data_IF_747526353876
#
_entry.id   IF_747526353876
#
_cell.length_a   1.000
_cell.length_b   1.000
_cell.length_c   1.000
_cell.angle_alpha   90.00
_cell.angle_beta   90.00
_cell.angle_gamma   90.00
#
_symmetry.space_group_name_H-M   'P 1'
#
loop_
_entity.id
_entity.type
_entity.pdbx_description
1 polymer ?
#
# COMPACT_ATOMS: atom_id res chain seq x y z
N UNK A 1 14.71 -11.21 9.15
CA UNK A 1 14.85 -11.29 8.13
C UNK A 1 15.11 -11.95 7.34
N UNK A 2 15.92 -13.00 7.12
CA UNK A 2 16.10 -14.29 6.48
C UNK A 2 14.84 -15.66 6.75
N UNK A 3 14.06 -14.94 7.76
CA UNK A 3 12.89 -16.10 7.99
C UNK A 3 11.38 -15.27 7.75
N UNK A 4 11.92 -14.46 7.72
CA UNK A 4 10.17 -13.14 7.48
C UNK A 4 9.73 -13.52 5.51
N UNK A 5 11.17 -13.63 5.26
CA UNK A 5 11.06 -13.49 3.26
C UNK A 5 10.75 -15.00 3.21
N UNK A 6 11.06 -16.01 3.56
CA UNK A 6 10.51 -17.67 3.50
C UNK A 6 9.63 -17.92 3.63
N UNK A 7 8.70 -17.16 5.21
CA UNK A 7 7.59 -16.95 5.68
C UNK A 7 6.53 -16.27 4.98
N UNK A 8 7.00 -15.24 4.31
CA UNK A 8 6.15 -14.61 3.26
C UNK A 8 5.99 -15.54 1.84
N UNK A 9 6.75 -15.89 1.46
CA UNK A 9 6.91 -17.22 -0.03
C UNK A 9 5.86 -18.45 0.78
N UNK A 10 5.99 -18.86 1.90
CA UNK A 10 5.04 -19.99 2.46
C UNK A 10 3.38 -19.57 2.58
N UNK A 11 3.26 -18.44 2.59
CA UNK A 11 1.89 -17.58 2.82
C UNK A 11 1.05 -18.06 1.79
N UNK A 12 -0.29 -19.01 2.10
CA UNK A 12 -1.09 -19.80 1.35
C UNK A 12 -2.13 -18.37 0.72
N UNK A 13 -2.12 -17.95 -0.24
CA UNK A 13 -2.56 -17.48 -1.25
C UNK A 13 -3.42 -15.96 -0.58
N UNK A 14 -2.98 -14.59 -0.75
CA UNK A 14 -3.20 -13.29 0.05
C UNK A 14 -4.94 -13.74 -0.21
N UNK A 15 -5.74 -13.15 0.18
CA UNK A 15 -7.39 -13.34 0.41
C UNK A 15 -7.53 -12.00 -0.84
N UNK A 16 -8.52 -11.84 -2.05
CA UNK A 16 -8.83 -11.79 -2.90
C UNK A 16 -10.81 -11.73 -2.90
N UNK A 17 -11.39 -10.37 -3.47
CA UNK A 17 -12.88 -10.56 -3.72
C UNK A 17 -12.83 -10.88 -4.94
N UNK A 18 -11.85 -10.42 -5.74
CA UNK A 18 -11.57 -10.48 -7.36
C UNK A 18 -11.23 -12.17 -7.60
N UNK A 19 -10.51 -12.67 -6.92
CA UNK A 19 -9.70 -14.05 -7.16
C UNK A 19 -8.54 -13.59 -7.79
N UNK A 20 -7.88 -11.95 -7.78
CA UNK A 20 -6.61 -12.32 -7.98
C UNK A 20 -5.82 -12.75 -7.78
N UNK A 21 -3.94 -12.84 -8.41
CA UNK A 21 -2.79 -13.24 -7.75
C UNK A 21 -2.34 -12.08 -7.69
N UNK A 22 -1.81 -12.46 -6.17
CA UNK A 22 -0.58 -11.41 -5.69
C UNK A 22 0.95 -11.62 -5.78
N UNK A 23 1.20 -13.19 -6.22
CA UNK A 23 2.40 -14.28 -6.10
C UNK A 23 3.20 -13.08 -6.67
N UNK A 24 3.10 -12.36 -8.12
CA UNK A 24 4.38 -11.25 -8.77
C UNK A 24 4.90 -10.80 -7.40
N UNK A 25 3.50 -9.57 -7.35
CA UNK A 25 3.58 -8.41 -5.75
C UNK A 25 4.27 -9.19 -4.96
N UNK A 26 4.17 -10.03 -4.37
CA UNK A 26 4.75 -10.95 -2.89
C UNK A 26 5.91 -11.08 -3.77
N UNK A 27 6.78 -11.61 -4.35
CA UNK A 27 7.54 -12.37 -4.88
C UNK A 27 8.77 -11.01 -5.35
N UNK A 28 8.24 -9.94 -5.72
CA UNK A 28 9.21 -8.68 -5.83
C UNK A 28 9.15 -7.97 -4.69
N UNK A 29 8.58 -7.96 -3.68
CA UNK A 29 8.60 -7.37 -2.10
C UNK A 29 9.44 -8.30 -1.79
N UNK A 30 9.42 -9.54 -1.44
CA UNK A 30 10.67 -10.72 -1.01
C UNK A 30 11.65 -10.35 -1.32
N UNK A 31 12.13 -10.39 -2.59
CA UNK A 31 13.76 -9.85 -3.33
C UNK A 31 13.73 -8.30 -3.46
N UNK A 32 13.26 -7.22 -2.77
CA UNK A 32 13.35 -6.04 -2.33
C UNK A 32 13.48 -5.44 -3.87
N UNK A 33 12.76 -6.12 -5.01
CA UNK A 33 12.34 -5.14 -6.13
C UNK A 33 11.39 -4.40 -6.10
N UNK A 34 11.84 -2.96 -5.09
CA UNK A 34 10.62 -2.17 -5.40
C UNK A 34 10.40 -0.99 -6.13
N UNK A 35 10.98 -1.18 -7.42
CA UNK A 35 10.59 -0.46 -8.33
C UNK A 35 8.94 -1.55 -9.15
N UNK A 36 9.73 -2.73 -9.24
CA UNK A 36 8.92 -3.66 -10.11
C UNK A 36 7.62 -3.89 -8.90
N UNK A 37 7.72 -4.11 -7.88
CA UNK A 37 6.51 -4.23 -6.87
C UNK A 37 5.76 -2.94 -7.05
N UNK A 38 6.30 -1.43 -7.23
CA UNK A 38 5.66 -0.85 -7.30
C UNK A 38 4.86 -0.84 -8.87
N UNK A 39 5.55 -0.93 -9.65
CA UNK A 39 4.74 -1.36 -11.51
C UNK A 39 3.67 -2.31 -11.35
N UNK A 40 3.78 -3.37 -10.52
CA UNK A 40 2.94 -4.62 -10.50
C UNK A 40 1.43 -3.91 -9.14
N UNK A 41 1.69 -3.10 -8.20
CA UNK A 41 1.04 -2.81 -7.05
C UNK A 41 0.06 -1.75 -8.18
N UNK A 42 0.42 -1.30 -9.30
CA UNK A 42 0.41 -0.13 -10.36
C UNK A 42 -1.05 -0.78 -11.39
N UNK A 43 -0.30 -2.36 -11.52
CA UNK A 43 -1.06 -2.97 -12.64
C UNK A 43 -2.47 -3.70 -12.02
N UNK A 44 -2.27 -4.02 -10.64
CA UNK A 44 -3.06 -4.69 -9.82
C UNK A 44 -4.05 -3.81 -9.55
N UNK A 45 -3.72 -2.68 -9.18
CA UNK A 45 -4.89 -1.42 -9.21
C UNK A 45 -5.67 -1.66 -10.56
N UNK A 46 -5.36 -1.28 -11.34
CA UNK A 46 -6.27 -1.64 -13.09
C UNK A 46 -6.75 -2.35 -13.02
N UNK A 47 -6.35 -4.10 -12.89
CA UNK A 47 -7.34 -5.33 -12.64
C UNK A 47 -8.59 -4.67 -11.75
N UNK A 48 -8.41 -4.56 -10.54
CA UNK A 48 -9.27 -4.42 -9.78
C UNK A 48 -9.92 -2.93 -10.21
N UNK A 49 -9.76 -1.99 -10.94
CA UNK A 49 -10.59 -0.96 -10.89
C UNK A 49 -11.26 -1.25 -12.34
N UNK A 50 -11.49 -2.53 -13.00
CA UNK A 50 -11.92 -3.21 -14.61
C UNK A 50 -11.05 -2.47 -15.73
N UNK A 51 -10.14 -1.78 -15.76
CA UNK A 51 -9.33 -1.27 -16.24
C UNK A 51 -8.24 -2.17 -17.32
N UNK A 52 -7.77 -2.08 -18.70
CA UNK A 52 -7.03 -2.49 -19.38
C UNK A 52 -5.53 -1.79 -19.00
N UNK A 53 -4.91 -2.42 -19.55
CA UNK A 53 -3.20 -2.10 -18.96
C UNK A 53 -2.87 -0.20 -19.21
N UNK A 54 -3.20 0.46 -20.52
CA UNK A 54 -3.10 1.43 -20.70
C UNK A 54 -4.36 2.57 -19.95
N UNK A 55 -4.99 2.13 -19.29
CA UNK A 55 -6.36 2.94 -19.11
C UNK A 55 -5.92 3.78 -17.66
N UNK A 56 -6.20 4.84 -17.62
CA UNK A 56 -6.45 5.74 -16.24
C UNK A 56 -7.37 5.18 -14.88
N UNK A 57 -6.91 4.76 -13.86
CA UNK A 57 -7.74 4.63 -12.88
C UNK A 57 -8.49 6.40 -12.62
N UNK A 58 -9.48 6.30 -12.75
CA UNK A 58 -10.14 7.87 -12.03
C UNK A 58 -10.73 7.59 -10.56
N UNK A 59 -10.95 8.78 -9.86
CA UNK A 59 -11.62 8.52 -8.18
C UNK A 59 -12.99 7.88 -7.93
N UNK A 60 -13.61 7.82 -9.17
CA UNK A 60 -14.76 6.68 -9.25
C UNK A 60 -14.70 5.33 -9.32
N UNK A 61 -13.34 4.71 -10.18
CA UNK A 61 -12.97 3.46 -10.25
C UNK A 61 -11.74 2.99 -8.86
N UNK A 62 -11.53 4.02 -8.19
CA UNK A 62 -11.28 3.83 -7.50
C UNK A 62 -11.67 3.56 -6.08
N UNK A 63 -12.72 4.32 -5.77
CA UNK A 63 -14.47 3.95 -4.73
C UNK A 63 -15.00 3.04 -4.85
N UNK A 64 -14.36 1.87 -6.05
CA UNK A 64 -15.30 1.03 -6.32
C UNK A 64 -13.93 -0.48 -5.89
N UNK A 65 -12.26 -0.29 -5.98
CA UNK A 65 -11.89 -1.32 -5.29
C UNK A 65 -12.25 -1.92 -4.23
N UNK A 66 -11.96 -3.08 -4.33
CA UNK A 66 -12.92 -3.96 -3.48
C UNK A 66 -11.62 -3.42 -1.78
N UNK A 67 -12.35 -4.05 -0.79
CA UNK A 67 -11.75 -3.42 0.74
C UNK A 67 -10.28 -4.90 0.81
N UNK A 68 -10.67 -5.40 0.64
CA UNK A 68 -9.83 -7.17 1.22
C UNK A 68 -8.94 -7.35 0.05
N UNK A 69 -8.66 -6.29 -1.09
CA UNK A 69 -7.83 -6.47 -2.68
C UNK A 69 -6.57 -5.49 -1.83
N UNK A 70 -7.48 -4.43 -1.67
CA UNK A 70 -6.52 -3.15 -1.40
C UNK A 70 -5.94 -3.23 0.23
N UNK A 71 -6.36 -4.16 1.27
CA UNK A 71 -5.86 -4.48 2.70
C UNK A 71 -4.29 -5.69 1.90
N UNK A 72 -4.93 -6.40 1.59
CA UNK A 72 -3.87 -7.32 0.59
C UNK A 72 -2.70 -6.97 0.07
N UNK A 73 -3.01 -5.64 -0.55
CA UNK A 73 -1.43 -4.78 -1.74
C UNK A 73 -0.89 -4.14 -0.47
N UNK A 74 -1.29 -3.78 0.97
CA UNK A 74 -1.32 -2.91 1.51
C UNK A 74 -0.02 -3.95 2.93
N UNK A 75 -0.91 -4.67 3.22
CA UNK A 75 0.35 -5.41 4.41
C UNK A 75 0.92 -6.40 3.30
N UNK A 76 1.21 -6.68 2.16
CA UNK A 76 2.34 -7.27 1.85
C UNK A 76 3.33 -6.27 1.69
N UNK A 77 3.10 -5.15 1.54
CA UNK A 77 3.85 -3.69 1.09
C UNK A 77 4.39 -2.96 3.07
N UNK A 78 3.54 -3.35 4.04
CA UNK A 78 4.06 -3.05 5.43
C UNK A 78 4.85 -4.55 5.86
N UNK A 79 4.60 -5.50 5.29
CA UNK A 79 5.55 -6.61 6.32
C UNK A 79 6.91 -6.89 5.88
N UNK A 80 6.77 -6.50 4.45
CA UNK A 80 8.13 -6.58 3.48
C UNK A 80 8.92 -5.33 3.73
N UNK A 81 8.53 -4.32 4.45
CA UNK A 81 8.91 -2.67 4.52
C UNK A 81 9.39 -2.66 5.45
N UNK A 82 9.53 -3.58 6.38
CA UNK A 82 9.55 -3.46 8.14
C UNK A 82 8.20 -2.17 8.42
N UNK A 83 7.21 -2.21 7.90
CA UNK A 83 6.03 -1.34 8.19
C UNK A 83 6.32 0.17 7.88
N UNK A 84 7.11 0.75 6.74
CA UNK A 84 7.60 1.61 6.51
C UNK A 84 6.69 2.13 4.94
N UNK A 85 6.41 1.01 3.99
CA UNK A 85 5.65 1.93 3.03
C UNK A 85 4.52 1.13 2.96
N UNK A 86 3.40 1.35 2.51
CA UNK A 86 1.80 1.00 2.42
C UNK A 86 0.95 2.23 2.42
N UNK A 87 -0.16 1.98 1.68
CA UNK A 87 -1.17 3.41 1.33
C UNK A 87 -1.71 3.59 3.02
N UNK A 88 -1.94 2.28 4.00
CA UNK A 88 -2.26 3.03 5.38
C UNK A 88 -0.84 3.79 5.61
N UNK A 89 0.33 3.51 6.04
CA UNK A 89 1.31 4.53 6.07
C UNK A 89 1.48 6.15 6.12
N UNK A 90 1.07 5.62 4.06
CA UNK A 90 0.42 7.39 3.83
C UNK A 90 -0.54 7.83 4.18
N UNK A 91 -1.77 7.23 4.42
CA UNK A 91 -2.85 7.65 5.53
C UNK A 91 -2.43 8.56 6.74
N UNK A 92 -1.83 7.63 7.46
CA UNK A 92 -1.43 7.86 8.43
C UNK A 92 -0.69 9.42 8.17
N UNK A 93 0.43 9.51 7.15
CA UNK A 93 1.14 10.70 7.47
C UNK A 93 0.37 11.77 6.62
N UNK A 94 -0.58 11.42 5.64
CA UNK A 94 -1.45 12.60 5.13
C UNK A 94 -2.44 13.52 6.24
N UNK A 95 -3.26 12.46 7.02
CA UNK A 95 -4.06 12.47 8.37
C UNK A 95 -3.19 13.36 9.57
N UNK A 96 -1.99 13.30 9.71
CA UNK A 96 -0.80 14.09 10.29
C UNK A 96 -0.60 15.48 9.89
N UNK A 97 -0.96 15.77 8.31
CA UNK A 97 -0.37 17.18 7.71
C UNK A 97 -1.37 18.25 7.44
N UNK A 98 -2.68 16.97 7.15
CA UNK A 98 -3.97 17.81 6.85
C UNK A 98 -4.80 18.55 7.70
N UNK A 99 -5.12 19.86 8.08
CA UNK A 99 -5.88 20.32 8.77
C UNK A 99 -7.47 19.68 8.59
N UNK A 100 -8.22 18.90 9.30
CA UNK A 100 -9.13 18.73 8.98
C UNK A 100 -10.31 19.80 9.40
N UNK A 101 -10.46 20.63 10.33
CA UNK A 101 -10.62 21.87 10.76
C UNK A 101 -11.05 22.92 9.40
N UNK A 102 -10.03 22.96 8.58
CA UNK A 102 -10.33 24.13 7.47
C UNK A 102 -11.52 23.79 6.03
N UNK A 103 -12.13 22.43 6.28
CA UNK A 103 -12.83 22.06 5.45
C UNK A 103 -12.26 21.86 4.05
N UNK A 104 -13.15 21.41 3.19
CA UNK A 104 -12.77 20.83 1.52
C UNK A 104 -12.98 22.07 0.76
N UNK A 105 -11.85 22.21 -0.57
CA UNK A 105 -10.95 21.22 -0.86
C UNK A 105 -10.00 21.45 -0.11
N UNK A 106 -9.02 20.27 -0.23
CA UNK A 106 -7.42 20.21 0.35
C UNK A 106 -6.45 20.93 -0.27
N UNK A 107 -6.08 22.06 0.27
CA UNK A 107 -5.59 23.02 -0.73
C UNK A 107 -4.15 22.09 -0.95
N UNK A 108 -3.53 22.85 -2.27
CA UNK A 108 -2.11 22.46 -3.00
C UNK A 108 -1.11 22.83 -1.80
N UNK A 109 -1.12 23.39 -0.59
CA UNK A 109 0.11 23.96 0.31
C UNK A 109 -0.08 22.29 1.57
N UNK A 110 -0.96 21.43 1.60
CA UNK A 110 -0.81 20.11 1.91
C UNK A 110 -0.69 18.89 1.28
N UNK A 111 -0.83 18.88 0.03
CA UNK A 111 -0.08 18.47 -1.41
C UNK A 111 1.44 18.50 -1.74
N UNK A 112 1.74 19.29 -1.35
CA UNK A 112 3.58 19.76 -1.35
C UNK A 112 3.94 19.41 0.08
N UNK A 113 3.35 19.49 1.17
CA UNK A 113 3.64 18.74 2.46
C UNK A 113 3.99 17.54 2.46
N UNK A 114 2.81 17.14 1.61
CA UNK A 114 2.44 15.27 1.79
C UNK A 114 3.62 15.19 1.21
N UNK A 115 3.60 15.80 -0.22
CA UNK A 115 5.26 15.53 -1.16
C UNK A 115 6.69 15.23 -0.96
N UNK A 116 6.91 16.76 0.03
CA UNK A 116 7.65 16.69 0.69
C UNK A 116 8.56 15.32 2.01
N UNK A 117 7.45 15.10 2.34
CA UNK A 117 7.44 14.17 4.03
C UNK A 117 7.70 12.90 2.78
N UNK A 118 6.72 12.35 2.23
CA UNK A 118 7.28 11.17 1.52
C UNK A 118 8.25 10.96 0.63
N UNK A 119 8.73 11.90 0.36
CA UNK A 119 9.90 12.12 -1.16
C UNK A 119 9.28 11.99 -2.20
N UNK A 120 7.94 12.87 -2.56
CA UNK A 120 7.99 12.86 -3.87
C UNK A 120 7.93 14.39 -4.61
N UNK A 121 8.39 15.51 -3.66
CA UNK A 121 8.86 16.30 -3.96
C UNK A 121 9.89 16.85 -3.01
N UNK A 122 11.05 17.25 -3.79
CA UNK A 122 12.36 17.82 -3.48
C UNK A 122 12.87 19.59 -3.94
N UNK A 123 13.04 20.25 -2.79
CA UNK A 123 13.24 21.45 -2.96
C UNK A 123 12.27 21.97 -3.88
N UNK A 124 10.97 22.02 -3.93
CA UNK A 124 9.85 23.02 -4.23
C UNK A 124 9.30 22.01 -5.84
N UNK A 125 10.05 21.23 -6.22
CA UNK A 125 9.88 20.59 -7.62
C UNK A 125 9.40 18.91 -7.03
N UNK A 126 8.29 18.43 -7.76
CA UNK A 126 7.73 17.31 -7.84
C UNK A 126 8.36 16.79 -8.57
N UNK A 127 9.40 15.18 -8.22
CA UNK A 127 9.62 14.38 -9.15
C UNK A 127 9.22 13.84 -10.11
N UNK A 128 10.06 13.41 -10.89
CA UNK A 128 9.33 12.19 -11.90
C UNK A 128 9.59 10.92 -11.71
N UNK A 129 9.08 10.01 -11.85
CA UNK A 129 9.04 8.31 -11.69
C UNK A 129 10.06 8.10 -11.44
N UNK A 130 11.15 7.98 -12.73
CA UNK A 130 12.67 7.45 -12.62
C UNK A 130 13.66 8.38 -11.73
N UNK A 131 12.93 9.40 -10.66
CA UNK A 131 13.83 10.37 -10.00
C UNK A 131 13.41 9.47 -8.85
N UNK A 132 13.07 8.83 -8.33
CA UNK A 132 12.19 8.62 -7.21
C UNK A 132 13.02 7.39 -6.32
N UNK A 133 13.64 6.58 -5.13
CA UNK A 133 13.98 6.10 -4.98
C UNK A 133 13.55 4.79 -4.42
N UNK A 134 14.04 3.62 -4.77
CA UNK A 134 13.44 2.31 -4.58
C UNK A 134 14.18 1.40 -4.04
N UNK A 135 14.39 2.21 -2.98
CA UNK A 135 15.19 1.35 -1.70
C UNK A 135 14.74 1.04 -0.31
N UNK A 136 14.90 0.48 0.58
CA UNK A 136 14.68 0.64 2.10
C UNK A 136 15.00 2.05 2.67
N UNK A 137 16.09 2.42 1.87
CA UNK A 137 16.08 4.09 2.57
C UNK A 137 15.54 5.37 2.21
N UNK A 138 14.77 4.89 1.49
CA UNK A 138 13.62 5.66 1.02
C UNK A 138 12.74 6.58 1.99
N UNK A 139 12.06 7.39 2.19
CA UNK A 139 11.31 7.75 3.61
C UNK A 139 10.27 7.33 3.26
N UNK A 140 9.53 7.26 5.20
CA UNK A 140 8.47 6.78 5.43
C UNK A 140 7.25 6.67 4.45
N UNK A 141 6.20 6.16 3.90
CA UNK A 141 5.49 6.53 2.71
C UNK A 141 5.77 6.31 1.16
N UNK A 142 6.65 6.28 1.49
CA UNK A 142 7.31 6.54 -0.42
C UNK A 142 7.08 5.71 -1.20
N UNK A 143 6.80 4.57 -0.94
CA UNK A 143 5.92 3.73 -1.60
C UNK A 143 4.94 3.23 -1.14
N UNK A 144 3.90 2.31 -1.97
CA UNK A 144 3.43 2.69 -3.62
C UNK A 144 3.83 4.05 -4.32
N UNK A 145 4.00 3.93 -5.01
CA UNK A 145 3.80 5.74 -5.86
C UNK A 145 3.32 5.52 -6.63
N UNK A 146 3.29 4.37 -7.79
CA UNK A 146 2.64 5.10 -9.19
C UNK A 146 1.34 5.17 -9.44
N UNK A 147 0.34 4.66 -7.83
CA UNK A 147 -1.22 5.14 -8.24
C UNK A 147 -1.93 6.35 -8.47
N UNK A 148 -0.25 7.24 -8.06
CA UNK A 148 -0.84 8.60 -7.84
C UNK A 148 -0.04 9.80 -8.91
N UNK A 149 0.50 8.77 -9.79
CA UNK A 149 1.81 9.75 -11.15
C UNK A 149 0.52 9.73 -12.37
N UNK A 150 -0.41 8.90 -12.24
CA UNK A 150 -1.24 8.92 -13.76
C UNK A 150 -2.55 9.19 -13.62
N UNK A 151 -3.18 10.14 -13.85
CA UNK A 151 -2.72 11.32 -14.37
C UNK A 151 -2.29 12.99 -13.63
N UNK A 152 -1.17 13.03 -13.11
CA UNK A 152 -1.18 14.32 -11.93
C UNK A 152 -1.98 15.12 -12.18
N UNK A 153 -3.23 15.58 -12.77
CA UNK A 153 -3.61 16.85 -12.93
C UNK A 153 -4.80 16.16 -11.70
N UNK A 154 -5.37 15.05 -12.15
CA UNK A 154 -6.30 14.05 -11.09
C UNK A 154 -5.85 14.57 -9.77
N UNK A 155 -5.32 13.53 -9.71
CA UNK A 155 -4.81 13.19 -7.97
C UNK A 155 -4.35 14.37 -7.18
N UNK A 156 -3.75 15.62 -7.95
CA UNK A 156 -2.81 16.76 -7.34
C UNK A 156 -3.58 17.79 -7.38
N UNK A 157 -4.84 17.97 -8.25
CA UNK A 157 -5.44 19.23 -8.02
C UNK A 157 -7.05 18.74 -8.29
N UNK A 158 -7.17 17.62 -8.40
CA UNK A 158 -9.30 17.64 -8.64
C UNK A 158 -9.38 16.63 -7.05
N UNK A 159 -8.23 16.61 -5.67
CA UNK A 159 -9.37 16.10 -4.78
C UNK A 159 -8.75 14.58 -4.52
N UNK A 160 -8.20 13.83 -5.75
CA UNK A 160 -8.04 12.59 -5.85
C UNK A 160 -7.08 11.63 -4.83
N UNK A 161 -5.87 12.05 -4.08
CA UNK A 161 -5.41 12.03 -3.21
C UNK A 161 -6.14 11.48 -1.75
N UNK A 162 -7.42 12.53 -1.33
CA UNK A 162 -7.90 12.45 -0.25
C UNK A 162 -8.97 11.65 -0.46
N UNK A 163 -10.21 11.61 -1.52
CA UNK A 163 -10.62 10.93 -1.94
C UNK A 163 -10.39 9.18 -1.98
N UNK A 164 -9.32 9.18 -2.43
CA UNK A 164 -8.35 7.95 -1.93
C UNK A 164 -8.40 7.62 -0.52
N UNK A 165 -8.03 8.30 0.24
CA UNK A 165 -8.04 7.87 1.80
C UNK A 165 -9.18 7.77 2.17
N UNK A 166 -10.24 8.51 1.74
CA UNK A 166 -11.04 9.27 2.12
C UNK A 166 -12.62 8.09 2.06
N UNK A 167 -12.20 7.21 0.35
CA UNK A 167 -13.40 6.36 -0.07
C UNK A 167 -12.74 5.00 -0.03
N UNK A 168 -11.33 5.10 -0.47
CA UNK A 168 -10.41 3.10 -0.52
C UNK A 168 -10.62 2.72 1.14
N UNK A 169 -9.77 3.32 1.76
CA UNK A 169 -9.75 3.11 3.10
C UNK A 169 -10.54 3.24 4.22
N UNK A 170 -11.98 4.39 3.89
CA UNK A 170 -13.09 4.65 4.62
C UNK A 170 -13.88 3.69 4.88
N UNK A 171 -14.14 2.93 3.82
CA UNK A 171 -15.40 1.62 3.73
C UNK A 171 -15.13 0.82 4.71
N UNK A 172 -13.61 0.40 5.05
CA UNK A 172 -13.30 0.34 6.63
C UNK A 172 -13.69 0.86 7.40
N UNK A 173 -14.77 0.38 7.79
CA UNK A 173 -15.14 1.97 9.03
C UNK A 173 -14.61 1.97 9.92
N UNK A 174 -15.09 2.74 11.26
CA UNK A 174 -14.06 3.12 12.71
C UNK A 174 -13.86 2.21 13.34
N UNK A 175 -13.45 0.43 13.15
CA UNK A 175 -13.34 -0.42 13.84
C UNK A 175 -11.76 -0.58 13.26
N UNK A 176 -11.11 0.30 12.33
CA UNK A 176 -9.29 -0.09 11.58
C UNK A 176 -8.84 -0.20 12.92
N UNK A 177 -8.83 -0.47 14.32
CA UNK A 177 -8.50 -1.42 15.52
C UNK A 177 -9.02 -2.57 15.67
N UNK A 178 -9.61 -3.23 15.27
CA UNK A 178 -10.70 -4.44 15.55
C UNK A 178 -10.51 -5.17 14.74
N UNK A 179 -11.09 -4.86 13.03
CA UNK A 179 -11.60 -5.61 12.48
C UNK A 179 -10.46 -6.03 11.44
N UNK A 180 -9.16 -5.30 11.38
CA UNK A 180 -7.55 -5.52 10.65
C UNK A 180 -7.62 -6.22 11.56
N UNK A 181 -7.30 -6.05 13.18
CA UNK A 181 -6.63 -7.04 13.47
C UNK A 181 -7.24 -8.67 14.15
N UNK A 182 -8.29 -8.57 14.02
CA UNK A 182 -8.87 -10.18 14.49
C UNK A 182 -8.62 -10.91 12.97
N UNK A 183 -8.75 -10.35 11.87
CA UNK A 183 -7.98 -11.15 10.71
C UNK A 183 -6.54 -11.62 10.71
N UNK A 184 -6.00 -10.40 10.92
CA UNK A 184 -4.19 -10.15 11.26
C UNK A 184 -3.92 -10.85 12.21
N UNK A 185 -4.73 -10.79 13.01
CA UNK A 185 -4.08 -11.69 14.64
C UNK A 185 -4.60 -13.06 14.25
N UNK A 186 -5.54 -13.53 13.77
CA UNK A 186 -5.48 -14.95 13.25
C UNK A 186 -4.71 -15.60 12.40
N UNK A 187 -4.04 -14.50 11.52
CA UNK A 187 -3.00 -14.78 10.52
C UNK A 187 -2.23 -15.04 10.91
N UNK A 188 -1.43 -13.80 11.66
CA UNK A 188 -0.25 -13.96 13.01
C UNK A 188 -0.05 -15.33 13.76
N UNK A 189 -1.04 -15.50 14.35
CA UNK A 189 -1.86 -16.34 15.17
C UNK A 189 -1.39 -18.03 14.30
N UNK A 190 -1.98 -17.79 13.46
CA UNK A 190 -1.71 -19.07 12.10
C UNK A 190 0.26 -18.96 11.69
N UNK A 191 0.69 -18.24 11.42
CA UNK A 191 2.31 -17.84 11.20
C UNK A 191 2.72 -18.44 12.51
N UNK A 192 2.39 -17.82 13.44
CA UNK A 192 3.17 -18.72 15.07
C UNK A 192 2.73 -19.75 15.43
N UNK A 193 1.68 -20.10 14.76
CA UNK A 193 1.48 -21.71 15.03
C UNK A 193 1.87 -22.55 13.82
N UNK A 194 2.39 -21.99 13.15
CA UNK A 194 3.11 -23.13 12.03
C UNK A 194 4.70 -22.88 12.29
N UNK A 195 5.35 -21.67 12.87
CA UNK A 195 6.35 -21.25 13.24
C UNK A 195 7.12 -22.22 14.13
N UNK A 196 5.78 -22.15 15.21
CA UNK A 196 6.21 -22.93 16.95
C UNK A 196 6.46 -24.83 16.21
N UNK A 197 5.36 -24.91 15.41
CA UNK A 197 5.36 -26.47 14.58
C UNK A 197 6.47 -26.46 13.75
N UNK A 198 7.49 -25.81 13.21
CA UNK A 198 8.02 -26.27 12.58
C UNK A 198 9.70 -26.88 13.25
N UNK A 199 9.47 -25.41 14.41
CA UNK A 199 10.85 -25.73 15.00
C UNK A 199 10.56 -26.70 16.04
N UNK A 200 9.45 -26.96 16.99
CA UNK A 200 9.18 -28.59 17.29
C UNK A 200 9.65 -29.76 16.81
N UNK A 201 9.62 -30.02 15.11
CA UNK A 201 9.25 -30.73 13.87
C UNK A 201 11.12 -30.83 13.83
N UNK A 202 12.27 -30.09 14.23
CA UNK A 202 13.37 -29.89 13.76
C UNK A 202 14.43 -30.13 15.51
N UNK A 203 13.28 -30.23 16.43
CA UNK A 203 13.93 -30.86 17.59
C UNK A 203 14.05 -32.09 18.02
N UNK A 204 12.80 -33.21 17.38
CA UNK A 204 12.99 -34.44 17.37
C UNK A 204 13.23 -35.07 16.44
N UNK A 205 14.07 -34.34 15.38
CA UNK A 205 15.42 -34.90 14.25
C UNK A 205 16.83 -34.75 14.92
#
# INVERSE_FOLDING_TARGET
>A
MELDQELIRRIVKPPSERGVDYASLRDFLAEGKWQEADQETSRLMRVLGRKEDDQVLWPADIAQLPGKDLCTIDWLWEICSNARFGFCVQKRIWESLVDASRGYPVNYDDLCRFGDRVGWRQQGKWLNYGELIFNPSAPEGHLPATVFWAPRKLWMFEGGLNDFFERALSSQGSATSGYSREIFDAYVHRIDSMARRYEIIRKDN
#
